data_IF_288624424626
#
_entry.id   IF_288624424626
#
_cell.length_a   1.000
_cell.length_b   1.000
_cell.length_c   1.000
_cell.angle_alpha   90.00
_cell.angle_beta   90.00
_cell.angle_gamma   90.00
#
_symmetry.space_group_name_H-M   'P 1'
#
loop_
_entity.id
_entity.type
_entity.pdbx_description
1 polymer ?
#
# COMPACT_ATOMS: atom_id res chain seq x y z
N UNK A 1 22.90 19.60 -10.83
CA UNK A 1 22.00 20.18 -11.78
C UNK A 1 20.89 20.84 -11.15
N UNK A 2 20.70 22.04 -11.35
CA UNK A 2 19.43 22.75 -10.87
C UNK A 2 18.27 22.95 -11.87
N UNK A 3 18.03 21.99 -12.16
CA UNK A 3 16.66 21.67 -13.62
C UNK A 3 15.27 22.22 -12.91
N UNK A 4 14.49 23.17 -13.73
CA UNK A 4 13.49 24.14 -12.78
C UNK A 4 12.40 23.46 -14.50
N UNK A 5 12.27 22.27 -14.18
CA UNK A 5 11.80 21.19 -14.53
C UNK A 5 11.71 19.53 -14.15
N UNK A 6 10.91 19.79 -12.93
CA UNK A 6 10.04 18.43 -12.58
C UNK A 6 8.76 18.46 -13.33
N UNK A 7 8.58 17.49 -14.39
CA UNK A 7 7.62 17.15 -15.14
C UNK A 7 6.62 16.28 -14.08
N UNK A 8 5.45 16.75 -13.78
CA UNK A 8 4.19 15.81 -13.00
C UNK A 8 4.23 14.76 -13.95
N UNK A 9 4.02 13.26 -13.05
CA UNK A 9 3.63 12.07 -13.85
C UNK A 9 4.82 11.57 -14.34
N UNK A 10 5.70 12.08 -15.48
CA UNK A 10 7.26 11.62 -16.11
C UNK A 10 8.43 11.38 -14.77
N UNK A 11 8.25 12.67 -13.63
CA UNK A 11 9.40 11.82 -12.95
C UNK A 11 8.77 11.83 -11.43
N UNK A 12 9.27 11.12 -10.67
CA UNK A 12 9.01 11.08 -9.10
C UNK A 12 9.18 12.47 -8.40
N UNK A 13 7.98 12.62 -7.50
CA UNK A 13 7.95 13.70 -7.08
C UNK A 13 8.94 13.80 -6.16
N UNK A 14 9.80 14.95 -6.18
CA UNK A 14 10.93 15.62 -5.59
C UNK A 14 11.58 15.62 -4.05
N UNK A 15 11.42 14.62 -3.50
CA UNK A 15 11.75 14.41 -1.67
C UNK A 15 10.70 13.69 -1.39
N UNK A 16 9.37 12.93 -2.13
CA UNK A 16 8.78 11.93 -2.12
C UNK A 16 9.60 10.28 -2.06
N UNK A 17 9.89 10.37 -3.14
CA UNK A 17 10.24 9.38 -3.24
C UNK A 17 11.01 8.00 -2.58
N UNK A 18 12.00 8.67 -1.51
CA UNK A 18 11.93 7.52 -0.40
C UNK A 18 11.21 7.06 0.47
N UNK A 19 9.91 7.95 0.77
CA UNK A 19 9.10 7.82 1.67
C UNK A 19 8.10 7.77 1.35
N UNK A 20 7.37 7.18 -0.32
CA UNK A 20 6.23 7.66 -0.91
C UNK A 20 5.56 6.05 -0.07
N UNK A 21 5.99 4.84 0.22
CA UNK A 21 4.84 3.65 1.22
C UNK A 21 4.61 4.93 2.79
N UNK A 22 4.73 5.42 3.04
CA UNK A 22 4.04 6.29 4.04
C UNK A 22 2.52 6.78 3.64
N UNK A 23 2.39 7.30 2.09
CA UNK A 23 1.00 7.21 1.48
C UNK A 23 0.21 6.34 1.76
N UNK A 24 0.94 5.08 1.46
CA UNK A 24 -0.37 4.06 1.32
C UNK A 24 -0.99 4.09 2.72
N UNK A 25 -1.08 4.08 3.80
CA UNK A 25 -1.88 4.15 5.16
C UNK A 25 -3.47 5.29 4.83
N UNK A 26 -2.32 5.98 4.59
CA UNK A 26 -3.56 7.45 4.14
C UNK A 26 -4.85 6.91 3.01
N UNK A 27 -3.89 6.73 2.29
CA UNK A 27 -4.84 6.12 0.58
C UNK A 27 -6.09 4.89 0.91
N UNK A 28 -5.26 4.12 1.71
CA UNK A 28 -6.10 2.97 2.03
C UNK A 28 -7.14 3.53 3.01
N UNK A 29 -7.20 4.01 4.13
CA UNK A 29 -7.55 4.43 4.90
C UNK A 29 -8.82 5.56 4.30
N UNK A 30 -8.31 6.52 3.36
CA UNK A 30 -9.44 7.15 2.40
C UNK A 30 -10.60 6.51 1.43
N UNK A 31 -9.64 5.43 0.80
CA UNK A 31 -10.44 4.20 0.48
C UNK A 31 -11.20 3.38 1.39
N UNK A 32 -10.98 3.02 2.16
CA UNK A 32 -11.58 2.37 3.39
C UNK A 32 -13.27 3.07 4.03
N UNK A 33 -12.60 4.51 4.21
CA UNK A 33 -13.80 5.23 4.71
C UNK A 33 -15.28 5.73 3.34
N UNK A 34 -14.80 5.92 1.99
CA UNK A 34 -15.36 5.67 1.18
C UNK A 34 -16.41 4.44 1.05
N UNK A 35 -15.46 3.42 0.97
CA UNK A 35 -16.35 2.14 0.75
C UNK A 35 -17.29 1.79 1.98
N UNK A 36 -17.02 1.81 3.27
CA UNK A 36 -17.69 1.88 4.07
C UNK A 36 -18.77 3.17 4.67
N UNK A 37 -19.07 3.77 3.79
CA UNK A 37 -19.76 5.48 3.72
C UNK A 37 -20.91 4.76 3.57
N UNK A 38 -20.63 4.37 2.05
CA UNK A 38 -21.99 3.61 1.30
C UNK A 38 -22.57 2.03 1.75
N UNK A 39 -21.49 0.88 2.24
CA UNK A 39 -22.38 -0.25 2.47
C UNK A 39 -22.55 -0.15 3.69
N UNK A 40 -22.04 0.40 5.00
CA UNK A 40 -22.37 0.22 6.14
C UNK A 40 -23.75 0.45 6.73
N UNK A 41 -24.92 -0.26 7.62
CA UNK A 41 -26.15 0.37 7.39
C UNK A 41 -26.01 0.95 9.16
N UNK A 42 -25.12 0.63 10.02
CA UNK A 42 -25.14 0.67 11.09
C UNK A 42 -23.80 2.21 11.71
N UNK A 43 -24.30 2.84 11.60
CA UNK A 43 -23.01 4.28 11.53
C UNK A 43 -22.36 3.98 12.89
N UNK A 44 -22.63 3.36 14.10
CA UNK A 44 -22.38 3.32 15.20
C UNK A 44 -20.85 1.57 15.03
N UNK A 45 -20.92 1.24 13.94
CA UNK A 45 -19.99 0.37 13.50
C UNK A 45 -18.89 0.73 12.30
N UNK A 46 -19.38 2.18 11.63
CA UNK A 46 -18.63 2.45 11.13
C UNK A 46 -17.24 3.33 11.01
N UNK A 47 -16.77 3.64 12.45
CA UNK A 47 -15.14 3.48 12.63
C UNK A 47 -14.43 2.43 12.66
N UNK A 48 -15.36 1.52 13.16
CA UNK A 48 -14.26 0.21 13.32
C UNK A 48 -14.29 -0.95 12.30
N UNK A 49 -15.21 -0.38 11.43
CA UNK A 49 -15.63 -1.41 10.27
C UNK A 49 -14.22 -0.90 9.31
N UNK A 50 -14.25 0.90 9.36
CA UNK A 50 -13.09 1.19 8.43
C UNK A 50 -11.62 0.80 9.14
N UNK A 51 -11.52 0.98 10.03
CA UNK A 51 -10.18 0.88 10.60
C UNK A 51 -10.04 -0.62 10.07
N UNK A 52 -10.83 -1.44 10.77
CA UNK A 52 -10.81 -2.88 10.61
C UNK A 52 -10.51 -3.45 8.76
N UNK A 53 -11.12 -2.73 8.10
CA UNK A 53 -10.71 -3.04 6.55
C UNK A 53 -9.15 -2.81 6.06
N UNK A 54 -9.44 -1.29 6.79
CA UNK A 54 -7.75 -0.53 6.52
C UNK A 54 -6.55 -1.58 7.22
N UNK A 55 -6.76 -2.22 7.98
CA UNK A 55 -6.04 -3.08 8.62
C UNK A 55 -5.41 -4.04 7.94
N UNK A 56 -7.04 -4.73 7.94
CA UNK A 56 -6.63 -6.19 6.32
C UNK A 56 -6.09 -5.79 5.59
N UNK A 57 -6.66 -4.53 4.65
CA UNK A 57 -5.73 -4.53 3.34
C UNK A 57 -4.46 -4.30 3.40
N UNK A 58 -3.88 -3.18 4.20
CA UNK A 58 -2.35 -3.16 4.79
C UNK A 58 -1.96 -4.25 5.30
N UNK A 59 -2.18 -5.58 6.29
CA UNK A 59 -1.95 -6.62 6.29
C UNK A 59 -1.76 -7.74 5.15
N UNK A 60 -2.76 -7.82 3.98
CA UNK A 60 -2.95 -8.51 3.07
C UNK A 60 -1.51 -8.02 1.73
N UNK A 61 -1.32 -6.56 2.06
CA UNK A 61 -0.28 -6.23 1.29
C UNK A 61 1.08 -6.67 1.88
N UNK A 62 1.78 -6.32 3.31
CA UNK A 62 2.35 -6.71 3.67
C UNK A 62 2.44 -8.75 3.55
N UNK A 63 1.66 -8.92 3.55
CA UNK A 63 1.31 -10.67 3.49
C UNK A 63 1.88 -11.36 2.17
N UNK A 64 1.49 -10.26 0.93
CA UNK A 64 2.11 -10.38 -0.09
C UNK A 64 3.75 -9.87 -0.52
N UNK A 65 4.10 -8.95 -0.07
CA UNK A 65 5.05 -8.74 0.00
C UNK A 65 6.32 -10.24 0.76
N UNK A 66 5.81 -10.03 2.03
CA UNK A 66 6.70 -11.45 2.54
C UNK A 66 6.42 -12.59 1.68
N UNK A 67 5.45 -12.94 1.05
CA UNK A 67 5.56 -14.06 -0.05
C UNK A 67 6.81 -13.66 -1.16
N UNK A 68 6.38 -12.91 -1.85
CA UNK A 68 7.17 -12.99 -2.83
C UNK A 68 8.90 -13.12 -2.37
N UNK A 69 9.12 -12.15 -1.25
CA UNK A 69 10.43 -11.85 -0.83
C UNK A 69 10.66 -13.38 -0.32
N UNK A 70 10.10 -14.47 0.29
CA UNK A 70 10.25 -15.78 0.57
C UNK A 70 10.86 -16.79 -0.59
N UNK A 71 9.46 -16.57 -1.59
CA UNK A 71 10.01 -17.14 -2.73
C UNK A 71 11.11 -16.78 -3.53
N UNK A 72 11.56 -15.10 -3.96
CA UNK A 72 12.76 -15.25 -4.67
C UNK A 72 13.76 -14.95 -3.51
N UNK A 73 14.10 -14.54 -2.69
CA UNK A 73 15.01 -14.70 -1.74
C UNK A 73 15.35 -16.30 -0.89
N UNK A 74 13.97 -17.29 -1.04
CA UNK A 74 14.21 -18.57 -0.79
C UNK A 74 14.39 -19.44 -1.32
N UNK A 75 13.45 -19.32 -2.02
CA UNK A 75 13.40 -20.50 -3.15
C UNK A 75 14.10 -20.45 -3.97
N UNK A 76 14.14 -19.39 -4.54
CA UNK A 76 14.99 -19.01 -6.12
C UNK A 76 16.18 -19.81 -6.04
N UNK A 77 16.72 -19.72 -4.64
CA UNK A 77 18.36 -19.89 -5.11
C UNK A 77 18.40 -21.63 -4.53
N UNK A 78 17.39 -22.20 -4.01
CA UNK A 78 17.36 -23.34 -3.97
C UNK A 78 17.05 -24.47 -5.46
N UNK A 79 16.41 -23.55 -5.97
CA UNK A 79 16.71 -24.14 -7.60
C UNK A 79 17.35 -24.62 -8.13
N UNK A 80 17.57 -25.93 -8.80
CA UNK A 80 18.79 -25.78 -9.35
C UNK A 80 19.31 -25.18 -10.85
N UNK A 81 20.41 -24.38 -11.14
CA UNK A 81 20.86 -23.46 -12.22
C UNK A 81 20.70 -24.51 -13.67
N UNK A 82 19.79 -25.01 -14.08
CA UNK A 82 19.57 -25.88 -15.56
C UNK A 82 20.74 -25.12 -16.10
#
# INVERSE_FOLDING_TARGET
MIGFGWTPLLEPLPGVQASWLWLLPILIFGISMMYKAVRVGDLRRYWREVVGMTVQVLLAFLGLAAAVFIVVQGIVPLLPAG
#
